data_IF_649134792531
#
_entry.id   IF_649134792531
#
_cell.length_a   1.000
_cell.length_b   1.000
_cell.length_c   1.000
_cell.angle_alpha   90.00
_cell.angle_beta   90.00
_cell.angle_gamma   90.00
#
_symmetry.space_group_name_H-M   'P 1'
#
loop_
_entity.id
_entity.type
_entity.pdbx_description
1 polymer ?
#
# COMPACT_ATOMS: atom_id res chain seq x y z
N UNK A 1 2.74 -16.99 -22.53
CA UNK A 1 2.71 -15.65 -21.62
C UNK A 1 2.43 -15.73 -20.52
N UNK A 2 3.31 -15.69 -19.54
CA UNK A 2 2.87 -15.80 -18.18
C UNK A 2 4.16 -15.52 -17.29
N UNK A 3 5.46 -15.72 -17.63
CA UNK A 3 6.76 -15.12 -16.82
C UNK A 3 7.20 -13.58 -16.99
N UNK A 4 6.47 -12.58 -17.54
CA UNK A 4 6.40 -11.46 -17.46
C UNK A 4 6.00 -10.42 -16.02
N UNK A 5 5.54 -11.03 -15.35
CA UNK A 5 4.82 -10.18 -13.97
C UNK A 5 6.30 -10.46 -13.10
N UNK A 6 6.89 -11.66 -12.40
CA UNK A 6 8.16 -12.05 -11.44
C UNK A 6 8.82 -10.46 -12.16
N UNK A 7 9.51 -10.76 -13.43
CA UNK A 7 10.91 -10.44 -13.72
C UNK A 7 10.67 -8.85 -13.60
N UNK A 8 9.13 -8.25 -13.67
CA UNK A 8 9.09 -6.69 -13.76
C UNK A 8 9.22 -6.58 -12.06
N UNK A 9 8.35 -7.56 -11.14
CA UNK A 9 8.80 -6.97 -9.74
C UNK A 9 10.31 -7.34 -8.86
N UNK A 10 11.03 -8.24 -9.78
CA UNK A 10 12.43 -8.25 -9.46
C UNK A 10 13.64 -7.27 -10.02
N UNK A 11 13.03 -7.14 -10.97
CA UNK A 11 13.78 -5.62 -11.65
C UNK A 11 13.62 -4.18 -10.88
N UNK A 12 11.92 -4.18 -10.16
CA UNK A 12 11.79 -2.89 -9.30
C UNK A 12 11.91 -3.28 -7.93
N UNK A 13 12.36 -4.15 -7.28
CA UNK A 13 13.23 -4.53 -6.43
C UNK A 13 14.78 -4.23 -6.11
N UNK A 14 14.91 -4.46 -7.95
CA UNK A 14 16.51 -4.19 -8.05
C UNK A 14 17.01 -2.32 -8.05
N UNK A 15 15.74 -2.08 -8.57
CA UNK A 15 15.82 -0.61 -9.04
C UNK A 15 15.59 0.42 -7.55
N UNK A 16 14.74 -0.53 -6.48
CA UNK A 16 14.54 -0.03 -5.36
C UNK A 16 16.26 -0.25 -4.62
N UNK A 17 16.76 -0.97 -4.56
CA UNK A 17 18.11 -1.33 -3.85
C UNK A 17 19.08 -0.54 -4.75
N UNK A 18 19.12 0.04 -6.12
CA UNK A 18 20.20 0.60 -6.67
C UNK A 18 19.55 2.37 -6.07
N UNK A 19 18.14 2.50 -6.14
CA UNK A 19 17.92 4.53 -5.58
C UNK A 19 18.17 3.98 -4.42
N UNK A 20 18.72 3.78 -3.67
CA UNK A 20 19.23 3.83 -1.95
C UNK A 20 21.07 3.61 -2.14
N UNK A 21 21.18 3.13 -2.76
CA UNK A 21 22.97 3.09 -3.38
C UNK A 21 23.37 4.28 -3.76
N UNK A 22 22.42 4.87 -4.77
CA UNK A 22 22.50 6.69 -5.60
C UNK A 22 22.11 7.49 -4.12
N UNK A 23 23.16 7.55 -3.23
CA UNK A 23 23.24 8.80 -1.98
C UNK A 23 23.50 9.32 -2.91
N UNK A 24 22.58 10.61 -3.31
CA UNK A 24 23.48 12.66 -3.25
C UNK A 24 24.56 12.06 -3.81
N UNK A 25 24.84 12.32 -4.72
CA UNK A 25 26.60 12.17 -5.17
C UNK A 25 27.37 13.47 -4.81
N UNK A 26 28.25 13.40 -4.23
CA UNK A 26 28.55 14.86 -3.54
C UNK A 26 29.66 15.52 -5.01
N UNK A 27 28.74 15.41 -5.66
CA UNK A 27 29.33 16.68 -6.97
C UNK A 27 29.36 18.26 -6.54
N UNK A 28 29.30 18.67 -5.27
CA UNK A 28 29.16 20.05 -4.52
C UNK A 28 30.48 19.61 -3.85
N UNK A 29 31.51 18.89 -3.72
CA UNK A 29 32.89 18.86 -2.67
C UNK A 29 33.76 18.70 -3.79
N UNK A 30 33.98 19.13 -5.02
CA UNK A 30 35.09 19.23 -5.56
C UNK A 30 35.69 20.81 -6.12
N UNK A 31 34.41 21.86 -5.94
CA UNK A 31 35.11 23.38 -6.46
C UNK A 31 35.81 24.34 -5.49
N UNK A 32 35.86 23.88 -4.50
CA UNK A 32 36.29 24.25 -3.01
C UNK A 32 37.39 24.33 -2.49
N UNK A 33 38.33 23.79 -3.50
CA UNK A 33 40.00 23.13 -2.61
C UNK A 33 40.61 24.31 -2.96
N UNK A 34 39.98 25.59 -2.29
CA UNK A 34 41.17 26.79 -2.51
C UNK A 34 41.24 27.92 -1.54
N UNK A 35 39.80 27.71 -0.13
CA UNK A 35 39.55 28.13 0.70
C UNK A 35 38.87 27.35 1.83
N UNK A 36 39.90 27.61 3.36
CA UNK A 36 39.77 27.36 4.27
C UNK A 36 38.52 26.07 4.52
N UNK A 37 38.57 24.87 4.37
CA UNK A 37 37.39 24.21 4.09
C UNK A 37 36.36 24.20 5.70
N UNK A 38 35.47 24.82 5.41
CA UNK A 38 34.58 24.46 6.58
C UNK A 38 33.88 22.89 6.24
N UNK A 39 34.23 22.30 7.58
CA UNK A 39 33.97 20.88 7.75
C UNK A 39 32.22 21.43 8.19
N UNK A 40 31.57 21.93 7.74
CA UNK A 40 29.96 21.63 8.07
C UNK A 40 29.93 20.17 7.76
N UNK A 41 29.32 19.58 9.01
CA UNK A 41 29.18 17.91 9.41
C UNK A 41 27.36 18.18 8.52
N UNK A 42 27.39 18.03 7.54
CA UNK A 42 25.62 18.00 6.68
C UNK A 42 25.16 17.18 7.39
N UNK A 43 24.06 16.87 7.53
CA UNK A 43 23.07 15.98 8.32
C UNK A 43 23.20 14.88 6.89
N UNK A 44 23.60 13.58 7.11
CA UNK A 44 23.04 12.51 5.79
C UNK A 44 21.46 12.80 5.35
N UNK A 45 21.23 12.75 4.79
CA UNK A 45 19.88 13.24 4.07
C UNK A 45 19.79 11.61 4.19
N UNK A 46 18.08 11.76 4.28
CA UNK A 46 17.99 10.24 4.57
C UNK A 46 17.50 9.16 3.41
N UNK A 47 17.79 7.92 4.25
CA UNK A 47 18.23 7.06 3.41
C UNK A 47 17.46 6.23 2.10
N UNK A 48 15.97 6.85 3.14
CA UNK A 48 14.85 6.37 1.88
C UNK A 48 14.57 7.09 1.11
N UNK A 49 14.39 6.73 -0.40
CA UNK A 49 14.09 8.00 -1.53
C UNK A 49 12.47 8.53 -1.04
N UNK A 50 12.51 9.63 -1.42
CA UNK A 50 11.29 10.31 -0.89
C UNK A 50 9.78 9.65 -1.41
N UNK A 51 9.99 9.09 -2.82
CA UNK A 51 9.18 8.35 -3.66
C UNK A 51 8.95 7.13 -2.37
N UNK A 52 9.89 6.10 -2.12
CA UNK A 52 9.62 4.99 -1.10
C UNK A 52 8.62 5.16 -0.03
N UNK A 53 8.82 6.36 0.24
CA UNK A 53 7.60 7.40 1.55
C UNK A 53 6.51 6.66 1.40
N UNK A 54 6.12 7.83 0.45
CA UNK A 54 5.12 8.07 -0.38
C UNK A 54 4.12 6.50 -0.90
N UNK A 55 4.68 5.61 -1.35
CA UNK A 55 4.42 4.96 -1.65
C UNK A 55 4.21 3.71 -0.52
N UNK A 56 4.64 3.76 0.32
CA UNK A 56 4.41 2.64 1.93
C UNK A 56 3.14 3.60 2.65
N UNK A 57 3.75 4.65 2.53
CA UNK A 57 1.82 5.76 2.77
C UNK A 57 0.83 5.61 2.11
N UNK A 58 0.59 5.06 0.79
CA UNK A 58 -0.40 5.06 0.18
C UNK A 58 -1.02 3.15 0.15
N UNK A 59 -0.33 2.46 0.28
CA UNK A 59 -0.78 1.21 0.43
C UNK A 59 -1.11 0.81 1.86
N UNK A 60 -0.54 1.85 3.18
CA UNK A 60 -0.77 2.16 4.34
C UNK A 60 -2.75 2.39 4.31
N UNK A 61 -2.77 3.03 3.55
CA UNK A 61 -3.79 4.14 3.78
C UNK A 61 -4.94 3.07 3.04
N UNK A 62 -4.66 2.18 1.74
CA UNK A 62 -5.47 1.09 1.25
C UNK A 62 -5.74 -0.39 1.91
N UNK A 63 -4.92 -0.34 3.00
CA UNK A 63 -4.66 -1.84 3.77
C UNK A 63 -5.85 -1.28 4.95
N UNK A 64 -5.76 0.25 5.42
CA UNK A 64 -7.05 0.94 6.45
C UNK A 64 -8.17 0.44 5.99
N UNK A 65 -8.40 1.06 4.71
CA UNK A 65 -9.45 1.12 4.36
C UNK A 65 -10.56 -0.33 3.66
N UNK A 66 -9.34 -0.79 3.28
CA UNK A 66 -10.14 -2.79 3.34
C UNK A 66 -10.95 -3.02 4.99
N UNK A 67 -9.76 -3.18 5.60
CA UNK A 67 -9.94 -3.75 7.15
C UNK A 67 -11.12 -2.84 7.75
N UNK A 68 -11.12 -1.73 7.61
CA UNK A 68 -12.64 -0.52 7.69
C UNK A 68 -13.26 -1.21 6.82
N UNK A 69 -13.50 -1.36 5.52
CA UNK A 69 -15.03 -1.82 4.91
C UNK A 69 -15.11 -3.15 5.38
N UNK A 70 -14.37 -4.32 5.37
CA UNK A 70 -14.68 -5.71 6.10
C UNK A 70 -15.07 -5.54 8.04
N UNK A 71 -14.77 -4.87 8.18
CA UNK A 71 -15.58 -4.79 9.96
C UNK A 71 -16.89 -4.18 9.70
N UNK A 72 -17.57 -2.66 8.51
CA UNK A 72 -18.28 -2.39 8.26
C UNK A 72 -18.96 -3.76 7.56
N UNK A 73 -19.02 -4.31 7.12
CA UNK A 73 -19.44 -5.72 6.14
C UNK A 73 -20.23 -6.63 7.23
N UNK A 74 -18.96 -6.95 8.31
CA UNK A 74 -19.14 -7.33 9.70
C UNK A 74 -20.10 -7.15 10.19
N UNK A 75 -20.32 -6.22 10.44
CA UNK A 75 -21.67 -5.25 11.48
C UNK A 75 -22.63 -4.69 11.16
N UNK A 76 -22.60 -4.47 9.81
CA UNK A 76 -24.07 -3.54 9.52
C UNK A 76 -24.35 -4.57 8.62
N UNK A 77 -23.51 -5.33 7.24
CA UNK A 77 -24.01 -5.76 6.20
C UNK A 77 -24.96 -7.76 6.88
N UNK A 78 -23.53 -8.16 7.35
CA UNK A 78 -24.08 -9.07 7.79
C UNK A 78 -25.03 -9.42 9.37
N UNK A 79 -26.06 -8.53 9.65
CA UNK A 79 -26.59 -8.59 10.43
C UNK A 79 -28.21 -8.53 9.73
N UNK A 80 -28.24 -7.79 8.84
CA UNK A 80 -29.68 -8.58 7.91
C UNK A 80 -29.68 -9.52 7.24
N UNK A 81 -28.51 -10.32 7.38
CA UNK A 81 -28.83 -11.36 5.90
C UNK A 81 -28.76 -12.58 7.30
N UNK A 82 -29.49 -12.43 8.32
CA UNK A 82 -29.86 -13.51 9.17
C UNK A 82 -31.12 -14.13 8.42
N UNK A 83 -30.37 -15.55 7.22
CA UNK A 83 -31.65 -16.32 7.42
C UNK A 83 -33.41 -15.85 6.37
N UNK A 84 -33.59 -14.76 5.80
CA UNK A 84 -34.16 -14.62 5.51
C UNK A 84 -34.63 -15.33 4.16
N UNK A 85 -35.25 -16.48 4.38
CA UNK A 85 -36.26 -17.43 3.44
C UNK A 85 -37.37 -17.15 3.69
N UNK A 86 -37.70 -16.18 3.06
CA UNK A 86 -39.10 -15.57 2.99
C UNK A 86 -39.86 -16.11 1.84
N UNK A 87 -39.81 -17.94 2.14
CA UNK A 87 -41.11 -18.22 1.12
C UNK A 87 -41.64 -18.43 2.15
N UNK A 88 -43.09 -17.92 2.11
CA UNK A 88 -44.03 -18.44 3.46
C UNK A 88 -45.12 -18.58 2.50
N UNK A 89 -45.27 -20.46 2.39
CA UNK A 89 -46.39 -20.95 1.57
C UNK A 89 -47.78 -20.07 2.19
N UNK A 90 -48.53 -19.89 1.23
CA UNK A 90 -50.14 -19.63 1.60
C UNK A 90 -50.82 -20.45 2.14
N UNK A 91 -51.54 -20.26 3.41
CA UNK A 91 -52.40 -21.08 3.66
C UNK A 91 -53.45 -21.76 2.79
N UNK A 92 -53.32 -23.23 2.29
CA UNK A 92 -54.40 -23.09 1.61
C UNK A 92 -55.73 -24.07 3.13
N UNK A 93 -56.56 -23.67 2.84
CA UNK A 93 -57.61 -24.06 3.25
C UNK A 93 -58.08 -25.28 2.66
N UNK A 94 -57.80 -26.27 3.61
CA UNK A 94 -58.56 -27.67 2.53
C UNK A 94 -59.84 -27.59 2.89
N UNK A 95 -60.69 -27.05 1.88
CA UNK A 95 -62.14 -27.23 1.32
C UNK A 95 -62.48 -28.78 1.49
N UNK A 96 -62.70 -29.24 2.27
CA UNK A 96 -63.56 -30.74 2.13
C UNK A 96 -64.69 -30.84 1.09
N UNK A 97 -64.85 -31.75 0.70
CA UNK A 97 -66.21 -32.34 -0.32
C UNK A 97 -66.05 -33.53 -0.01
#
# INVERSE_FOLDING_TARGET
>A
MGLRKPVLFYFAVVLVILSTLTHETEARRRILRGRRVMTRTYYRGNAVPAWAISLLAGIGMLIIGGVLYAVMRKLVLSSETGTLNTYQPAMQHDNSV
#
